data_IF_744139075807
#
_entry.id   IF_744139075807
#
_cell.length_a   1.000
_cell.length_b   1.000
_cell.length_c   1.000
_cell.angle_alpha   90.00
_cell.angle_beta   90.00
_cell.angle_gamma   90.00
#
_symmetry.space_group_name_H-M   'P 1'
#
loop_
_entity.id
_entity.type
_entity.pdbx_description
1 polymer ?
#
# COMPACT_ATOMS: atom_id res chain seq x y z
N UNK A 1 8.01 -19.29 -19.34
CA UNK A 1 7.75 -19.24 -17.75
C UNK A 1 7.31 -18.33 -17.16
N UNK A 2 6.12 -17.82 -16.65
CA UNK A 2 6.44 -16.52 -15.87
C UNK A 2 7.62 -17.12 -14.33
N UNK A 3 7.84 -15.70 -13.76
CA UNK A 3 8.98 -16.08 -12.64
C UNK A 3 7.80 -16.14 -11.61
N UNK A 4 7.90 -16.71 -11.23
CA UNK A 4 7.26 -16.81 -9.24
C UNK A 4 7.89 -15.40 -8.23
N UNK A 5 6.82 -14.82 -7.87
CA UNK A 5 6.77 -13.62 -7.11
C UNK A 5 6.70 -14.40 -5.85
N UNK A 6 7.54 -14.10 -4.96
CA UNK A 6 7.49 -14.44 -3.83
C UNK A 6 7.50 -12.99 -2.62
N UNK A 7 6.60 -13.22 -1.82
CA UNK A 7 6.58 -11.92 -1.09
C UNK A 7 6.81 -11.91 0.68
N UNK A 8 7.73 -11.70 0.96
CA UNK A 8 8.01 -11.73 2.88
C UNK A 8 7.96 -9.87 3.27
N UNK A 9 7.94 -10.26 4.34
CA UNK A 9 8.04 -9.14 5.54
C UNK A 9 9.75 -8.43 5.08
N UNK A 10 9.78 -7.06 5.42
CA UNK A 10 11.14 -5.91 5.07
C UNK A 10 11.94 -6.59 6.38
N UNK A 11 13.53 -6.44 6.16
CA UNK A 11 14.05 -7.05 7.51
C UNK A 11 15.13 -5.82 8.08
N UNK A 12 15.56 -5.34 8.94
CA UNK A 12 16.54 -4.21 8.32
C UNK A 12 17.68 -4.37 7.47
N UNK A 13 17.83 -5.26 7.41
CA UNK A 13 19.40 -5.78 6.72
C UNK A 13 19.23 -5.18 4.52
N UNK A 14 17.55 -5.38 4.25
CA UNK A 14 17.04 -4.97 3.04
C UNK A 14 17.29 -3.39 2.53
N UNK A 15 17.76 -2.63 3.90
CA UNK A 15 17.72 -1.21 3.98
C UNK A 15 18.45 -0.76 2.57
N UNK A 16 19.66 -1.51 2.00
CA UNK A 16 20.47 -1.31 1.25
C UNK A 16 19.95 -1.31 -0.12
N UNK A 17 19.40 -2.77 -0.05
CA UNK A 17 18.45 -2.65 -1.47
C UNK A 17 17.21 -2.28 -2.01
N UNK A 18 16.80 -1.83 -0.70
CA UNK A 18 15.38 -0.60 -0.65
C UNK A 18 15.56 0.67 -1.87
N UNK A 19 16.83 0.70 -1.11
CA UNK A 19 17.28 2.29 -1.96
C UNK A 19 17.99 2.34 -2.92
N UNK A 20 18.33 0.86 -3.52
CA UNK A 20 18.64 0.79 -4.77
C UNK A 20 17.77 0.75 -5.74
N UNK A 21 16.64 -0.34 -4.94
CA UNK A 21 15.10 -0.61 -5.75
C UNK A 21 14.47 1.04 -6.12
N UNK A 22 14.64 1.93 -4.97
CA UNK A 22 13.54 3.09 -5.20
C UNK A 22 14.41 3.42 -6.67
N UNK A 23 16.08 4.06 -6.19
CA UNK A 23 16.40 4.56 -7.18
C UNK A 23 16.51 4.46 -8.62
N UNK A 24 16.43 3.23 -8.63
CA UNK A 24 16.43 2.37 -10.47
C UNK A 24 14.73 2.76 -10.64
N UNK A 25 13.36 2.44 -9.81
CA UNK A 25 12.29 2.26 -9.88
C UNK A 25 11.78 3.90 -10.77
N UNK A 26 12.55 4.63 -10.07
CA UNK A 26 12.15 6.04 -10.30
C UNK A 26 12.91 7.13 -10.95
N UNK A 27 14.03 6.16 -11.52
CA UNK A 27 15.28 6.88 -12.98
C UNK A 27 16.08 8.15 -12.04
N UNK A 28 16.12 7.75 -10.43
CA UNK A 28 17.15 8.53 -9.79
C UNK A 28 16.10 9.74 -8.94
N UNK A 29 14.98 10.00 -9.38
CA UNK A 29 13.88 10.68 -8.64
C UNK A 29 13.95 10.58 -7.41
N UNK A 30 14.00 9.12 -7.05
CA UNK A 30 13.75 9.22 -5.42
C UNK A 30 15.34 8.33 -4.92
N UNK A 31 16.00 9.32 -4.02
CA UNK A 31 17.27 8.65 -3.56
C UNK A 31 17.08 8.97 -2.31
N UNK A 32 17.04 7.77 -1.68
CA UNK A 32 16.72 7.95 -0.44
C UNK A 32 18.33 7.43 0.82
N UNK A 33 18.41 8.19 1.12
CA UNK A 33 19.97 7.81 2.17
C UNK A 33 19.44 6.88 2.99
N UNK A 34 20.91 5.57 3.09
CA UNK A 34 20.46 4.50 3.67
C UNK A 34 19.58 4.41 5.26
N UNK A 35 20.56 5.75 6.32
CA UNK A 35 19.38 5.83 7.00
C UNK A 35 18.37 6.08 7.50
N UNK A 36 18.02 7.14 6.21
CA UNK A 36 16.11 7.01 6.04
C UNK A 36 15.62 6.16 6.12
N UNK A 37 15.87 5.45 4.88
CA UNK A 37 15.71 3.87 4.70
C UNK A 37 15.29 3.27 6.22
N UNK A 38 16.16 2.73 6.70
CA UNK A 38 16.32 2.30 8.07
C UNK A 38 15.00 2.87 8.94
N UNK A 39 15.30 4.22 9.12
CA UNK A 39 13.96 5.12 9.70
C UNK A 39 12.50 4.87 9.41
N UNK A 40 12.77 4.73 8.79
CA UNK A 40 11.18 4.70 7.98
C UNK A 40 10.88 3.03 8.13
N UNK A 41 11.63 2.24 8.01
CA UNK A 41 11.30 0.55 8.53
C UNK A 41 10.51 0.53 9.34
N UNK A 42 11.44 1.20 10.80
CA UNK A 42 10.77 1.00 12.18
C UNK A 42 9.73 2.02 12.00
N UNK A 43 8.99 2.74 11.28
CA UNK A 43 8.01 3.33 11.27
C UNK A 43 6.71 2.51 10.74
N UNK A 44 6.85 1.87 10.13
CA UNK A 44 5.44 1.04 9.77
C UNK A 44 5.85 -0.27 9.34
N UNK A 45 4.52 -1.29 8.58
CA UNK A 45 5.10 -2.48 8.32
C UNK A 45 5.10 -2.52 6.36
N UNK A 46 6.25 -3.07 6.07
CA UNK A 46 6.61 -3.16 4.69
C UNK A 46 6.59 -4.53 4.13
N UNK A 47 6.67 -4.85 3.03
CA UNK A 47 6.39 -6.14 2.02
C UNK A 47 7.39 -5.62 1.34
N UNK A 48 8.60 -6.64 0.83
CA UNK A 48 8.98 -6.72 -0.34
C UNK A 48 7.99 -7.82 -1.52
N UNK A 49 8.24 -7.55 -2.87
CA UNK A 49 7.60 -8.68 -3.52
C UNK A 49 9.31 -8.75 -4.24
N UNK A 50 10.10 -10.68 -4.67
CA UNK A 50 10.81 -10.63 -5.09
C UNK A 50 10.63 -11.56 -6.37
N UNK A 51 11.76 -11.42 -7.32
CA UNK A 51 11.40 -12.54 -8.22
C UNK A 51 13.15 -12.86 -7.79
N UNK A 52 13.82 -12.91 -8.72
CA UNK A 52 15.89 -13.13 -8.22
C UNK A 52 15.89 -12.16 -7.84
N UNK A 53 15.27 -10.81 -7.95
CA UNK A 53 15.52 -9.32 -7.08
C UNK A 53 14.43 -8.73 -6.94
N UNK A 54 14.89 -7.57 -6.04
CA UNK A 54 13.19 -6.78 -5.27
C UNK A 54 12.45 -6.08 -6.56
N UNK A 55 11.33 -6.65 -7.15
CA UNK A 55 10.02 -5.89 -7.69
C UNK A 55 9.19 -5.01 -7.29
N UNK A 56 8.96 -5.16 -6.02
CA UNK A 56 7.95 -4.66 -5.13
C UNK A 56 8.16 -3.98 -4.58
N UNK A 57 7.57 -3.06 -3.14
CA UNK A 57 7.79 -2.38 -2.41
C UNK A 57 6.21 -2.08 -1.97
N UNK A 58 5.79 -2.64 -0.59
CA UNK A 58 5.02 -1.78 -0.50
C UNK A 58 4.48 -1.63 1.17
N UNK A 59 3.92 -0.58 1.94
CA UNK A 59 3.89 -0.57 3.30
C UNK A 59 2.42 -0.31 3.45
N UNK A 60 2.61 -0.65 5.33
CA UNK A 60 1.04 0.02 5.63
C UNK A 60 1.18 0.26 6.85
N UNK A 61 0.27 0.70 7.79
CA UNK A 61 0.02 1.13 8.76
C UNK A 61 -2.13 1.64 9.00
N UNK A 62 -2.22 0.68 10.80
CA UNK A 62 -3.45 0.53 10.93
C UNK A 62 -3.34 1.73 11.80
N UNK A 63 -4.77 2.08 12.17
CA UNK A 63 -5.22 2.82 12.91
C UNK A 63 -6.63 3.07 13.65
N UNK A 64 -7.18 2.49 14.64
CA UNK A 64 -8.46 2.13 14.84
C UNK A 64 -9.42 1.28 13.98
N UNK A 65 -8.58 0.50 13.75
CA UNK A 65 -9.44 -0.55 12.92
C UNK A 65 -9.28 -0.52 11.16
N UNK A 66 -8.63 0.87 11.07
CA UNK A 66 -8.96 1.71 9.65
C UNK A 66 -7.15 0.92 9.26
N UNK A 67 -7.16 0.36 8.15
CA UNK A 67 -5.67 0.31 7.43
C UNK A 67 -5.24 1.18 6.60
N UNK A 68 -3.83 1.85 6.33
CA UNK A 68 -3.63 2.75 5.17
C UNK A 68 -2.53 1.99 4.49
N UNK A 69 -2.56 1.91 2.92
CA UNK A 69 -1.46 1.42 2.04
C UNK A 69 -0.26 2.37 1.49
N UNK A 70 0.56 2.63 1.61
CA UNK A 70 1.06 3.45 1.22
C UNK A 70 2.51 3.12 0.70
N UNK A 71 3.27 4.02 0.05
CA UNK A 71 4.59 3.78 -0.91
C UNK A 71 4.60 2.88 -1.47
N UNK A 72 3.65 2.53 -2.07
CA UNK A 72 3.76 1.21 -3.27
C UNK A 72 4.56 1.44 -4.41
N UNK A 73 5.49 0.67 -4.54
CA UNK A 73 6.30 0.66 -5.95
C UNK A 73 6.40 -0.36 -6.68
N UNK A 74 6.34 -0.53 -8.11
CA UNK A 74 6.36 -1.96 -8.54
C UNK A 74 7.25 -1.76 -9.74
N UNK A 75 8.20 -2.41 -10.11
CA UNK A 75 9.44 -1.97 -11.26
C UNK A 75 9.76 -3.80 -11.94
N UNK A 76 9.67 -3.15 -12.63
CA UNK A 76 9.12 -2.79 -14.36
C UNK A 76 7.49 -2.74 -14.54
N UNK A 77 6.93 -1.82 -14.49
CA UNK A 77 5.91 -1.52 -14.87
C UNK A 77 4.95 -2.56 -15.52
N UNK A 78 5.54 -3.62 -16.22
CA UNK A 78 4.93 -4.84 -16.87
C UNK A 78 4.48 -5.72 -15.68
N UNK A 79 5.16 -5.86 -14.78
CA UNK A 79 4.57 -6.68 -13.42
C UNK A 79 3.85 -6.07 -12.48
N UNK A 80 3.07 -5.08 -12.95
CA UNK A 80 2.13 -4.20 -11.59
C UNK A 80 0.89 -5.28 -11.71
N UNK A 81 0.39 -5.97 -12.61
CA UNK A 81 -0.69 -7.00 -12.68
C UNK A 81 -0.63 -8.14 -11.17
N UNK A 82 0.35 -8.33 -11.51
CA UNK A 82 1.03 -9.73 -11.00
C UNK A 82 1.81 -9.10 -9.32
N UNK A 83 2.26 -8.58 -9.72
CA UNK A 83 3.13 -7.85 -8.39
C UNK A 83 2.27 -7.11 -7.12
N UNK A 84 1.40 -6.18 -7.80
CA UNK A 84 0.57 -5.70 -6.96
C UNK A 84 -0.54 -6.58 -6.43
N UNK A 85 -1.09 -8.02 -7.18
CA UNK A 85 -1.59 -8.95 -6.91
C UNK A 85 -1.30 -9.24 -5.11
N UNK A 86 0.07 -9.74 -5.55
CA UNK A 86 0.84 -10.17 -4.13
C UNK A 86 0.90 -9.46 -3.10
N UNK A 87 1.51 -8.16 -3.25
CA UNK A 87 1.44 -7.30 -1.99
C UNK A 87 0.00 -6.48 -1.21
N UNK A 88 -0.64 -6.75 -2.38
CA UNK A 88 -1.36 -6.30 -1.70
C UNK A 88 -2.33 -7.71 -1.00
N UNK A 89 -2.69 -8.51 -1.58
CA UNK A 89 -3.02 -9.79 -0.63
C UNK A 89 -2.06 -10.30 0.53
N UNK A 90 -0.71 -9.88 0.47
CA UNK A 90 -0.14 -9.98 1.69
C UNK A 90 -0.44 -9.26 2.88
N UNK A 91 -1.02 -7.78 2.58
CA UNK A 91 -1.03 -6.58 3.45
C UNK A 91 -2.77 -6.87 4.10
N UNK A 92 -3.47 -7.35 3.02
CA UNK A 92 -4.89 -7.69 3.54
C UNK A 92 -5.09 -8.70 4.20
N UNK A 93 -4.04 -9.95 4.15
CA UNK A 93 -3.85 -11.24 5.19
C UNK A 93 -4.06 -10.11 6.54
N UNK A 94 -2.91 -9.34 6.62
CA UNK A 94 -1.87 -9.06 8.00
C UNK A 94 -3.03 -8.34 8.45
N UNK A 95 -3.72 -7.65 7.60
CA UNK A 95 -4.86 -6.11 8.05
C UNK A 95 -6.21 -7.09 9.10
N UNK A 96 -6.77 -8.34 8.03
CA UNK A 96 -7.54 -9.20 8.76
C UNK A 96 -7.33 -9.91 9.81
N UNK A 97 -5.68 -10.24 10.16
CA UNK A 97 -5.24 -10.80 11.59
C UNK A 97 -5.46 -9.74 12.87
N UNK A 98 -5.38 -7.90 12.09
CA UNK A 98 -5.41 -7.17 13.56
C UNK A 98 -6.93 -6.61 13.43
N UNK A 99 -7.74 -7.54 12.32
CA UNK A 99 -9.34 -7.31 12.50
C UNK A 99 -9.71 -6.07 11.85
N UNK A 100 -8.71 -5.26 11.16
CA UNK A 100 -9.09 -3.79 10.63
C UNK A 100 -10.26 -3.77 9.58
N UNK A 101 -11.48 -3.43 9.73
CA UNK A 101 -12.58 -3.13 8.95
C UNK A 101 -11.87 -2.66 7.33
N UNK A 102 -11.32 -1.70 6.85
CA UNK A 102 -11.43 -1.29 5.86
C UNK A 102 -9.64 -0.59 5.61
N UNK A 103 -9.65 -1.54 4.34
CA UNK A 103 -8.07 -0.03 3.87
C UNK A 103 -8.46 0.70 2.72
N UNK A 104 -7.87 1.71 3.04
CA UNK A 104 -7.32 3.15 2.47
C UNK A 104 -6.11 3.32 1.54
N UNK A 105 -6.45 3.98 0.20
CA UNK A 105 -5.52 3.96 -0.79
C UNK A 105 -5.96 5.75 -0.92
N UNK A 106 -4.41 6.71 -0.71
CA UNK A 106 -4.87 8.14 -1.13
C UNK A 106 -3.70 7.92 -2.70
N UNK A 107 -4.98 8.46 -3.59
CA UNK A 107 -4.32 8.31 -4.85
C UNK A 107 -4.72 9.55 -5.33
N UNK A 108 -3.14 10.35 -6.18
CA UNK A 108 -3.02 11.64 -6.57
C UNK A 108 -3.95 11.78 -7.71
N UNK A 109 -4.96 13.12 -7.24
CA UNK A 109 -5.91 13.63 -8.84
C UNK A 109 -5.38 13.85 -9.90
N UNK A 110 -4.11 13.93 -9.91
CA UNK A 110 -3.25 13.95 -11.34
C UNK A 110 -3.00 12.51 -11.81
N UNK A 111 -3.37 11.00 -11.52
CA UNK A 111 -3.59 10.02 -11.34
C UNK A 111 -4.27 9.63 -12.78
N UNK A 112 -3.67 9.12 -13.92
CA UNK A 112 -3.79 7.63 -14.94
C UNK A 112 -5.72 7.03 -14.86
N UNK A 113 -6.40 7.21 -15.87
CA UNK A 113 -7.54 6.25 -15.64
C UNK A 113 -7.23 4.41 -15.22
N UNK A 114 -5.78 4.28 -16.29
CA UNK A 114 -5.43 2.47 -16.02
C UNK A 114 -5.11 2.57 -14.10
N UNK A 115 -4.33 3.98 -13.57
CA UNK A 115 -4.27 3.35 -11.86
C UNK A 115 -5.41 3.17 -11.54
N UNK A 116 -6.13 3.66 -11.28
CA UNK A 116 -7.51 3.79 -11.04
C UNK A 116 -8.26 2.24 -10.83
N UNK A 117 -7.98 2.04 -12.64
CA UNK A 117 -8.73 0.47 -12.71
C UNK A 117 -7.51 -0.75 -12.43
N UNK A 118 -6.00 -0.27 -11.98
CA UNK A 118 -5.61 -1.14 -11.38
C UNK A 118 -5.68 -1.07 -9.76
N UNK A 119 -5.89 -0.17 -9.20
CA UNK A 119 -6.39 -0.40 -7.56
C UNK A 119 -8.23 -1.09 -7.71
N UNK A 120 -9.03 -0.76 -8.60
CA UNK A 120 -10.26 -1.42 -8.26
C UNK A 120 -10.22 -2.65 -8.91
N UNK A 121 -9.15 -3.54 -9.38
CA UNK A 121 -9.30 -4.72 -9.94
C UNK A 121 -8.84 -5.66 -8.65
N UNK A 122 -8.32 -4.99 -7.37
CA UNK A 122 -8.26 -5.50 -6.58
C UNK A 122 -9.42 -5.16 -5.07
N UNK A 123 -10.34 -4.85 -5.83
CA UNK A 123 -11.30 -4.10 -4.83
C UNK A 123 -11.65 -3.00 -4.47
N UNK A 124 -10.73 -2.28 -4.51
CA UNK A 124 -11.10 -0.72 -4.35
C UNK A 124 -12.20 0.31 -5.17
N UNK A 125 -12.63 0.84 -4.51
CA UNK A 125 -13.35 1.69 -4.74
C UNK A 125 -13.16 3.42 -4.36
N UNK A 126 -13.84 4.27 -5.49
CA UNK A 126 -13.48 5.59 -5.09
C UNK A 126 -14.22 5.94 -4.46
N UNK A 127 -14.00 6.75 -2.83
CA UNK A 127 -15.36 7.34 -2.60
C UNK A 127 -15.24 9.05 -2.12
N UNK A 128 -15.83 9.91 -1.66
CA UNK A 128 -15.80 10.93 -0.92
C UNK A 128 -15.20 10.78 0.12
N UNK A 129 -14.32 12.05 1.02
CA UNK A 129 -13.90 11.60 2.37
C UNK A 129 -15.26 11.82 3.15
N UNK A 130 -16.65 12.08 2.79
CA UNK A 130 -17.79 12.66 3.85
C UNK A 130 -18.84 11.55 3.18
N UNK A 131 -18.64 10.38 2.24
CA UNK A 131 -19.50 9.29 2.29
C UNK A 131 -18.58 8.01 2.63
N UNK A 132 -17.67 8.38 3.32
CA UNK A 132 -17.23 7.14 4.41
C UNK A 132 -17.37 7.07 5.22
N UNK A 133 -17.88 6.18 6.21
CA UNK A 133 -18.81 5.77 7.05
C UNK A 133 -17.90 6.12 8.35
N UNK A 134 -18.74 6.51 9.49
CA UNK A 134 -18.51 7.67 10.43
C UNK A 134 -17.52 6.95 11.10
N UNK A 135 -17.28 6.42 11.32
CA UNK A 135 -16.76 5.10 12.55
C UNK A 135 -14.96 5.24 11.75
N UNK A 136 -15.02 5.42 10.56
CA UNK A 136 -13.71 5.38 9.56
C UNK A 136 -13.25 6.85 9.42
N UNK A 137 -13.76 7.67 9.37
CA UNK A 137 -14.06 9.08 9.11
C UNK A 137 -12.84 9.74 9.40
N UNK A 138 -12.83 9.58 10.79
CA UNK A 138 -11.75 10.79 11.77
C UNK A 138 -10.43 9.80 11.37
N UNK A 139 -10.41 8.82 11.11
CA UNK A 139 -8.86 7.83 10.62
C UNK A 139 -8.51 8.16 9.42
N UNK A 140 -9.47 8.16 8.25
CA UNK A 140 -9.25 8.41 7.01
C UNK A 140 -8.98 10.27 6.91
N UNK A 141 -9.54 11.30 7.80
CA UNK A 141 -9.52 12.51 7.90
C UNK A 141 -7.64 12.70 8.11
N UNK A 142 -7.33 11.55 8.87
CA UNK A 142 -5.76 11.84 9.76
C UNK A 142 -5.09 11.01 8.88
N UNK A 143 -5.32 10.53 8.04
CA UNK A 143 -4.52 10.27 6.77
C UNK A 143 -4.29 10.87 5.46
N UNK A 144 -5.26 12.08 5.58
CA UNK A 144 -5.50 12.56 4.05
C UNK A 144 -4.23 13.06 3.68
N UNK A 145 -4.23 13.15 2.51
CA UNK A 145 -3.69 14.25 1.94
C UNK A 145 -3.56 15.17 0.83
N UNK A 146 -2.86 16.44 0.63
CA UNK A 146 -3.49 17.19 -0.30
C UNK A 146 -3.62 16.81 -1.25
N UNK A 147 -4.99 17.33 -3.06
CA UNK A 147 -4.33 16.66 -4.26
C UNK A 147 -4.66 15.43 -4.51
N UNK A 148 -5.02 14.52 -3.18
CA UNK A 148 -5.48 13.19 -3.41
C UNK A 148 -6.69 12.92 -3.31
N UNK A 149 -7.35 11.74 -4.14
CA UNK A 149 -8.51 11.15 -3.45
C UNK A 149 -8.40 9.97 -3.19
N UNK A 150 -9.41 9.52 -2.05
CA UNK A 150 -9.37 7.97 -1.20
C UNK A 150 -10.33 7.08 -2.23
N UNK A 151 -9.21 6.02 -2.13
CA UNK A 151 -10.04 4.66 -2.50
C UNK A 151 -9.98 3.64 -1.22
N UNK A 152 -11.28 2.94 -1.32
CA UNK A 152 -11.41 2.23 -0.02
C UNK A 152 -12.13 0.67 -0.37
N UNK A 153 -11.12 -0.39 0.08
CA UNK A 153 -11.86 -1.94 0.33
C UNK A 153 -12.26 -2.57 1.79
N UNK A 154 -13.76 -2.57 1.42
CA UNK A 154 -13.67 -2.69 3.05
C UNK A 154 -13.43 -4.36 3.70
N UNK A 155 -13.03 -4.77 4.22
CA UNK A 155 -12.65 -6.01 4.48
C UNK A 155 -13.36 -7.13 5.21
N UNK A 156 -14.53 -6.27 6.61
CA UNK A 156 -15.64 -7.00 7.01
C UNK A 156 -16.54 -6.11 7.17
N UNK A 157 -17.49 -6.02 7.83
CA UNK A 157 -18.72 -5.50 8.42
C UNK A 157 -18.67 -4.28 9.32
N UNK A 158 -19.16 -3.48 9.70
CA UNK A 158 -19.24 -2.70 10.80
C UNK A 158 -19.33 -3.48 11.53
N UNK A 159 -18.70 -3.45 13.02
CA UNK A 159 -18.78 -3.77 14.11
C UNK A 159 -20.01 -3.24 14.75
N UNK A 160 -19.88 -2.18 14.94
CA UNK A 160 -20.91 -0.49 15.72
C UNK A 160 -21.91 -0.55 14.66
N UNK A 161 -23.18 -1.70 15.31
CA UNK A 161 -24.05 -0.98 14.48
C UNK A 161 -25.01 -0.58 15.44
N UNK A 162 -25.65 1.11 15.05
CA UNK A 162 -26.82 1.16 15.43
C UNK A 162 -27.32 0.54 16.42
N UNK A 163 -27.47 0.94 17.75
CA UNK A 163 -28.91 -0.21 18.79
C UNK A 163 -30.02 0.62 18.30
#
# INVERSE_FOLDING_TARGET
>A
MPETVRVRRVRPDDAGAIGNFLAQATRGRIVVPYEEVVERLGGKAFFLAMTDHIVGLAGWRAENLVGRIEDLVIHPAALRPQVGRTLFEAIEKEARQLECEVLLLFVPNAVSAGAVTFYQSFGFGRRLVEDIPAPWRQAAGEFAVPDHFVMTKQLRELVMKPI
#
